data_IF_322974550664
#
_entry.id   IF_322974550664
#
_cell.length_a   1.000
_cell.length_b   1.000
_cell.length_c   1.000
_cell.angle_alpha   90.00
_cell.angle_beta   90.00
_cell.angle_gamma   90.00
#
_symmetry.space_group_name_H-M   'P 1'
#
loop_
_entity.id
_entity.type
_entity.pdbx_description
1 polymer ?
#
# COMPACT_ATOMS: atom_id res chain seq x y z
N UNK A 1 25.66 27.27 12.84
CA UNK A 1 24.17 27.33 13.15
C UNK A 1 24.11 25.62 13.34
N UNK A 2 24.68 25.58 14.82
CA UNK A 2 24.55 24.22 15.73
C UNK A 2 22.56 23.52 15.94
N UNK A 3 22.03 23.27 14.78
CA UNK A 3 20.54 22.64 14.72
C UNK A 3 20.51 21.69 16.29
N UNK A 4 20.27 21.96 17.37
CA UNK A 4 20.02 21.09 18.67
C UNK A 4 18.95 20.57 18.21
N UNK A 5 18.78 19.22 18.32
CA UNK A 5 17.29 18.19 18.51
C UNK A 5 17.05 18.34 19.59
N UNK A 6 15.48 18.46 20.26
CA UNK A 6 15.25 18.31 21.36
C UNK A 6 14.27 17.16 20.98
N UNK A 7 14.97 16.12 21.74
CA UNK A 7 14.08 14.66 21.72
C UNK A 7 13.79 14.62 22.83
N UNK A 8 13.69 15.26 23.38
CA UNK A 8 12.90 15.33 25.09
C UNK A 8 11.13 15.67 25.01
N UNK A 9 11.19 16.68 23.83
CA UNK A 9 10.00 17.00 23.87
C UNK A 9 8.69 15.41 23.14
N UNK A 10 9.30 14.57 22.22
CA UNK A 10 8.70 13.51 22.24
C UNK A 10 8.42 12.51 23.29
N UNK A 11 8.96 12.31 24.27
CA UNK A 11 8.64 11.77 25.42
C UNK A 11 7.16 11.67 25.81
N UNK A 12 6.78 12.95 26.21
CA UNK A 12 5.39 12.83 26.59
C UNK A 12 4.59 12.21 25.23
N UNK A 13 4.68 12.07 24.37
CA UNK A 13 3.81 11.53 22.80
C UNK A 13 3.91 10.18 22.75
N UNK A 14 5.27 9.14 23.86
CA UNK A 14 5.72 8.02 23.10
C UNK A 14 4.38 6.69 23.01
N UNK A 15 3.25 7.19 23.99
CA UNK A 15 2.06 6.65 23.58
C UNK A 15 1.19 6.67 22.14
N UNK A 16 1.68 7.90 21.64
CA UNK A 16 1.06 8.28 20.44
C UNK A 16 1.56 7.57 19.41
N UNK A 17 2.63 7.51 19.59
CA UNK A 17 3.89 7.02 18.75
C UNK A 17 3.56 5.50 18.42
N UNK A 18 3.88 4.98 19.71
CA UNK A 18 3.69 3.57 19.04
C UNK A 18 1.87 3.07 18.92
N UNK A 19 1.06 4.16 19.17
CA UNK A 19 -0.09 3.53 18.80
C UNK A 19 -0.04 3.34 16.63
N UNK A 20 0.45 4.57 16.11
CA UNK A 20 0.96 5.10 15.26
C UNK A 20 1.57 3.45 14.67
N UNK A 21 2.91 3.27 15.10
CA UNK A 21 3.38 1.56 14.71
C UNK A 21 2.59 1.03 14.32
N UNK A 22 1.80 1.04 15.52
CA UNK A 22 1.06 -0.42 15.90
C UNK A 22 0.12 -0.34 14.58
N UNK A 23 -0.87 0.63 14.01
CA UNK A 23 -1.47 0.42 12.55
C UNK A 23 -0.62 0.68 11.51
N UNK A 24 1.12 0.73 11.45
CA UNK A 24 1.37 0.70 10.63
C UNK A 24 2.04 -1.21 10.39
N UNK A 25 1.92 -1.49 11.71
CA UNK A 25 1.95 -3.25 11.44
C UNK A 25 0.67 -3.29 10.74
N UNK A 26 -0.23 -3.58 11.49
CA UNK A 26 -2.25 -3.96 10.96
C UNK A 26 -1.84 -3.41 9.30
N UNK A 27 -1.50 -2.05 8.99
CA UNK A 27 -1.74 -1.98 7.15
C UNK A 27 -0.61 -3.12 6.58
N UNK A 28 0.81 -2.86 7.18
CA UNK A 28 1.33 -3.12 6.38
C UNK A 28 1.11 -5.62 6.09
N UNK A 29 0.78 -6.01 7.31
CA UNK A 29 0.46 -7.23 7.23
C UNK A 29 -0.99 -7.49 6.48
N UNK A 30 -1.75 -6.67 6.61
CA UNK A 30 -2.95 -6.84 5.82
C UNK A 30 -2.63 -6.56 4.70
N UNK A 31 -2.26 -5.59 3.84
CA UNK A 31 -1.77 -5.04 2.62
C UNK A 31 -0.67 -6.26 1.86
N UNK A 32 0.32 -6.59 3.14
CA UNK A 32 1.05 -7.65 2.04
C UNK A 32 0.35 -9.23 2.43
N UNK A 33 -0.37 -9.30 3.25
CA UNK A 33 -1.32 -10.94 2.79
C UNK A 33 -2.76 -11.02 1.59
N UNK A 34 -3.03 -10.00 1.49
CA UNK A 34 -4.11 -9.11 0.23
C UNK A 34 -2.81 -9.00 -0.73
N UNK A 35 -2.20 -8.59 -1.11
CA UNK A 35 -0.94 -8.18 -2.37
C UNK A 35 -0.53 -9.48 -2.61
N UNK A 36 -0.22 -10.50 -1.87
CA UNK A 36 0.55 -11.47 -1.85
C UNK A 36 -0.69 -12.65 -2.53
N UNK A 37 -1.92 -12.56 -1.77
CA UNK A 37 -3.00 -13.41 -2.37
C UNK A 37 -3.12 -13.06 -3.90
N UNK A 38 -3.23 -11.90 -4.19
CA UNK A 38 -3.47 -11.48 -5.65
C UNK A 38 -2.54 -11.91 -6.43
N UNK A 39 -0.78 -11.33 -5.91
CA UNK A 39 0.21 -11.89 -6.58
C UNK A 39 -0.06 -13.40 -7.02
N UNK A 40 -0.14 -14.47 -6.13
CA UNK A 40 0.16 -15.81 -6.39
C UNK A 40 -1.33 -16.29 -7.35
N UNK A 41 -2.83 -15.46 -7.27
CA UNK A 41 -3.97 -15.97 -8.06
C UNK A 41 -3.00 -15.14 -9.49
N UNK A 42 -2.51 -13.75 -9.80
CA UNK A 42 -1.80 -13.63 -10.94
C UNK A 42 -0.81 -14.91 -11.57
N UNK A 43 -0.07 -15.05 -10.58
CA UNK A 43 0.86 -16.33 -11.20
C UNK A 43 0.43 -17.19 -11.61
N UNK A 44 -0.53 -17.79 -10.56
CA UNK A 44 -1.23 -19.24 -11.32
C UNK A 44 -2.10 -18.76 -12.55
N UNK A 45 -2.91 -17.72 -12.92
CA UNK A 45 -3.24 -17.54 -14.28
C UNK A 45 -2.13 -17.37 -15.25
N UNK A 46 -1.23 -16.92 -15.15
CA UNK A 46 0.22 -16.93 -15.83
C UNK A 46 0.80 -17.84 -16.23
N UNK A 47 0.82 -18.81 -15.22
CA UNK A 47 1.44 -20.20 -15.40
C UNK A 47 1.14 -21.11 -16.49
N UNK A 48 -0.08 -20.83 -16.96
CA UNK A 48 -0.52 -22.00 -17.66
C UNK A 48 -0.38 -21.40 -19.16
N UNK A 49 -1.28 -21.56 -19.99
CA UNK A 49 -0.96 -21.32 -21.70
C UNK A 49 -1.89 -19.30 -21.66
N UNK A 50 -0.68 -18.77 -22.41
CA UNK A 50 -1.06 -17.07 -22.11
C UNK A 50 -2.51 -17.32 -23.12
N UNK A 51 -3.53 -16.77 -22.06
CA UNK A 51 -5.03 -16.59 -22.54
C UNK A 51 -5.52 -15.35 -22.97
N UNK A 52 -6.83 -14.91 -23.39
CA UNK A 52 -7.28 -13.59 -22.23
C UNK A 52 -7.08 -13.13 -21.68
N UNK A 53 -7.38 -13.47 -20.08
CA UNK A 53 -6.88 -13.44 -18.64
C UNK A 53 -5.69 -13.47 -18.55
N UNK A 54 -4.30 -14.11 -18.94
CA UNK A 54 -3.20 -13.39 -18.91
C UNK A 54 -2.91 -12.37 -19.43
N UNK A 55 -3.81 -11.57 -20.31
CA UNK A 55 -3.17 -10.43 -20.96
C UNK A 55 -3.74 -9.48 -20.27
N UNK A 56 -5.15 -9.74 -19.62
CA UNK A 56 -5.88 -8.77 -18.79
C UNK A 56 -4.87 -8.38 -17.55
N UNK A 57 -4.79 -9.94 -16.82
CA UNK A 57 -3.59 -9.41 -15.82
C UNK A 57 -2.33 -8.62 -15.62
N UNK A 58 -1.77 -8.97 -17.05
CA UNK A 58 -0.61 -8.08 -17.42
C UNK A 58 -0.63 -6.85 -17.37
N UNK A 59 -1.96 -6.42 -17.96
CA UNK A 59 -2.14 -4.91 -18.03
C UNK A 59 -2.41 -4.80 -16.98
N UNK A 60 -3.03 -5.65 -15.76
CA UNK A 60 -3.32 -4.56 -14.41
C UNK A 60 -1.95 -4.48 -13.30
N UNK A 61 -1.43 -5.49 -13.73
CA UNK A 61 -0.34 -5.44 -13.01
C UNK A 61 1.20 -4.50 -13.63
N UNK A 62 0.81 -4.31 -15.30
CA UNK A 62 1.77 -2.94 -15.53
C UNK A 62 1.04 -1.49 -15.13
N UNK A 63 -0.42 -1.09 -15.01
CA UNK A 63 -0.61 -0.26 -14.91
C UNK A 63 -0.29 0.32 -13.03
N UNK A 64 -0.35 -0.36 -12.30
CA UNK A 64 -0.38 -1.00 -11.03
C UNK A 64 0.97 -0.17 -10.36
N UNK A 65 2.07 -0.88 -11.26
CA UNK A 65 3.36 -0.87 -10.96
C UNK A 65 3.87 0.19 -11.67
N UNK A 66 3.39 0.62 -12.67
CA UNK A 66 3.89 1.98 -13.74
C UNK A 66 3.17 3.50 -12.88
N UNK A 67 2.06 3.33 -11.81
CA UNK A 67 1.25 4.34 -11.57
C UNK A 67 2.05 4.71 -10.16
N UNK A 68 2.58 5.98 -9.87
CA UNK A 68 2.88 6.13 -8.10
C UNK A 68 1.67 5.97 -7.10
N UNK A 69 2.49 5.45 -6.08
CA UNK A 69 0.96 4.63 -4.75
C UNK A 69 0.59 5.91 -4.57
N UNK A 70 1.60 6.92 -4.53
CA UNK A 70 0.55 8.34 -3.70
C UNK A 70 -0.51 8.62 -4.54
N UNK A 71 -0.64 8.57 -5.88
CA UNK A 71 -1.62 8.97 -7.08
C UNK A 71 -2.68 7.67 -6.70
N UNK A 72 -2.60 6.70 -6.33
CA UNK A 72 -3.40 5.66 -6.60
C UNK A 72 -4.00 6.06 -4.76
N UNK A 73 -3.78 6.66 -3.83
CA UNK A 73 -4.04 7.27 -2.70
C UNK A 73 -4.94 8.17 -2.66
N UNK A 74 -4.51 9.38 -3.79
CA UNK A 74 -5.56 10.05 -3.70
C UNK A 74 -6.73 9.91 -4.88
N UNK A 75 -6.39 9.28 -5.62
CA UNK A 75 -7.47 9.05 -6.55
C UNK A 75 -8.49 8.20 -5.80
N UNK A 76 -8.06 7.20 -5.12
CA UNK A 76 -9.30 6.56 -4.13
C UNK A 76 -9.95 7.10 -2.98
N UNK A 77 -9.50 8.16 -2.25
CA UNK A 77 -9.36 9.51 -1.20
C UNK A 77 -10.88 10.46 -2.17
N UNK A 78 -10.41 10.62 -3.58
CA UNK A 78 -11.44 11.49 -4.40
C UNK A 78 -12.38 10.31 -4.64
N UNK A 79 -12.23 9.32 -5.36
CA UNK A 79 -13.50 8.67 -4.93
C UNK A 79 -14.26 8.04 -4.10
N UNK A 80 -13.83 7.99 -3.10
CA UNK A 80 -14.03 7.98 -1.27
C UNK A 80 -15.70 9.12 -1.04
N UNK A 81 -14.56 9.85 -1.38
CA UNK A 81 -15.05 11.40 -1.30
C UNK A 81 -16.86 11.77 -1.84
N UNK A 82 -16.59 11.27 -3.35
CA UNK A 82 -17.68 11.14 -4.46
C UNK A 82 -18.61 10.44 -3.53
N UNK A 83 -18.56 9.38 -2.84
CA UNK A 83 -19.54 8.43 -2.79
C UNK A 83 -20.41 8.78 -1.29
N UNK A 84 -19.85 10.36 -0.76
CA UNK A 84 -20.44 11.05 0.23
C UNK A 84 -21.54 11.71 -0.28
#
# INVERSE_FOLDING_TARGET
>A
MTEQLHFSELWPHWPELLAGLWVTVQLTVLATIGGLAIGILGAAIRSGRPGMLSRVWGGYVEIIRNTPFVVQLFLSSLVYRTWD
#
